data_IF_095383126524
#
_entry.id   IF_095383126524
#
_cell.length_a   1.000
_cell.length_b   1.000
_cell.length_c   1.000
_cell.angle_alpha   90.00
_cell.angle_beta   90.00
_cell.angle_gamma   90.00
#
_symmetry.space_group_name_H-M   'P 1'
#
loop_
_entity.id
_entity.type
_entity.pdbx_description
1 polymer ?
#
# COMPACT_ATOMS: atom_id res chain seq x y z
N UNK A 1 0.38 10.97 15.18
CA UNK A 1 0.68 10.20 13.85
C UNK A 1 1.61 8.82 14.53
N UNK A 2 3.01 9.49 15.09
CA UNK A 2 3.99 8.64 15.40
C UNK A 2 3.40 7.23 16.65
N UNK A 3 2.46 7.76 17.28
CA UNK A 3 1.62 6.78 18.47
C UNK A 3 1.02 5.71 17.43
N UNK A 4 0.77 5.77 16.13
CA UNK A 4 0.41 4.66 15.25
C UNK A 4 1.65 3.81 15.29
N UNK A 5 2.34 4.51 14.54
CA UNK A 5 3.45 3.71 13.86
C UNK A 5 4.45 2.83 15.15
N UNK A 6 4.39 3.37 15.90
CA UNK A 6 4.73 2.42 17.56
C UNK A 6 4.18 1.43 17.76
N UNK A 7 2.53 1.78 17.89
CA UNK A 7 1.98 0.41 18.32
C UNK A 7 1.83 -0.61 16.95
N UNK A 8 2.13 -0.37 15.81
CA UNK A 8 1.66 -0.89 14.51
C UNK A 8 3.58 -1.70 14.71
N UNK A 9 4.19 -1.28 15.10
CA UNK A 9 5.76 -1.79 15.05
C UNK A 9 5.85 -2.77 16.50
N UNK A 10 4.89 -2.50 17.14
CA UNK A 10 5.32 -3.38 18.30
C UNK A 10 4.24 -4.41 18.09
N UNK A 11 3.20 -4.02 17.56
CA UNK A 11 1.96 -5.38 17.27
C UNK A 11 2.82 -6.63 16.30
N UNK A 12 3.46 -5.82 15.25
CA UNK A 12 4.49 -6.64 14.50
C UNK A 12 5.61 -7.54 14.82
N UNK A 13 6.21 -6.85 15.81
CA UNK A 13 7.10 -7.63 16.97
C UNK A 13 6.44 -8.75 17.03
N UNK A 14 5.46 -8.75 18.11
CA UNK A 14 4.87 -9.56 19.18
C UNK A 14 4.03 -10.76 18.03
N UNK A 15 3.89 -10.59 16.72
CA UNK A 15 2.97 -11.47 15.57
C UNK A 15 4.73 -11.69 15.05
N UNK A 16 6.33 -11.74 15.37
CA UNK A 16 7.14 -12.33 15.16
C UNK A 16 7.48 -12.07 13.84
N UNK A 17 7.16 -10.72 12.48
CA UNK A 17 7.76 -10.37 11.63
C UNK A 17 7.94 -8.90 12.02
N UNK A 18 8.43 -8.50 12.47
CA UNK A 18 8.83 -7.22 12.32
C UNK A 18 10.40 -6.93 13.76
N UNK A 19 10.82 -5.97 13.94
CA UNK A 19 12.36 -5.77 14.93
C UNK A 19 11.82 -5.02 16.19
N UNK A 20 12.42 -5.48 17.17
CA UNK A 20 11.47 -5.08 18.36
C UNK A 20 11.71 -3.75 18.65
N UNK A 21 11.19 -2.78 18.69
CA UNK A 21 11.11 -1.44 19.31
C UNK A 21 11.81 -1.20 21.13
N UNK A 22 12.96 -0.88 20.52
CA UNK A 22 13.92 -0.29 21.67
C UNK A 22 14.08 1.14 22.60
N UNK A 23 13.70 1.79 21.48
CA UNK A 23 13.23 3.49 22.27
C UNK A 23 12.37 4.01 21.48
N UNK A 24 11.52 4.98 21.63
CA UNK A 24 10.53 5.85 20.93
C UNK A 24 10.02 7.43 22.16
N UNK A 25 9.93 8.17 21.44
CA UNK A 25 9.24 9.38 21.76
C UNK A 25 8.89 9.91 20.48
N UNK A 26 8.34 11.36 20.82
CA UNK A 26 7.17 12.14 19.78
C UNK A 26 7.85 12.36 18.64
N UNK A 27 9.43 12.05 18.31
CA UNK A 27 10.55 12.30 17.46
C UNK A 27 11.26 11.40 16.86
N UNK A 28 11.51 10.31 17.52
CA UNK A 28 12.30 9.11 17.09
C UNK A 28 11.87 7.92 17.25
N UNK A 29 11.64 6.73 16.74
CA UNK A 29 11.47 5.18 16.86
C UNK A 29 12.94 5.02 16.31
N UNK A 30 13.22 3.63 17.61
CA UNK A 30 14.55 3.67 17.41
C UNK A 30 13.60 1.80 17.28
N UNK A 31 14.52 1.13 16.45
CA UNK A 31 14.12 -0.72 16.67
C UNK A 31 15.62 -1.10 16.37
N UNK A 32 15.28 -2.76 16.55
CA UNK A 32 16.50 -3.67 16.93
C UNK A 32 17.03 -3.51 15.31
N UNK A 33 17.98 -3.08 15.22
CA UNK A 33 19.03 -3.94 14.32
C UNK A 33 19.06 -5.19 13.34
N UNK A 34 18.16 -5.28 12.26
CA UNK A 34 18.69 -6.64 11.47
C UNK A 34 19.70 -6.80 10.56
N UNK A 35 20.64 -7.80 10.84
CA UNK A 35 22.08 -7.88 10.03
C UNK A 35 20.81 -8.70 8.78
N UNK A 36 20.70 -8.17 7.89
CA UNK A 36 19.77 -8.52 6.80
C UNK A 36 20.51 -7.76 5.15
N UNK A 37 19.85 -8.27 4.28
CA UNK A 37 20.13 -7.73 3.16
C UNK A 37 18.85 -7.29 2.61
N UNK A 38 18.21 -5.77 1.77
CA UNK A 38 17.48 -5.32 1.69
C UNK A 38 16.73 -6.49 -0.21
N UNK A 39 15.44 -6.51 0.12
CA UNK A 39 15.14 -7.21 -1.41
C UNK A 39 15.45 -6.42 -2.59
N UNK A 40 15.46 -7.01 -3.58
CA UNK A 40 15.79 -6.07 -4.95
C UNK A 40 14.68 -6.56 -5.83
N UNK A 41 14.16 -5.75 -6.74
CA UNK A 41 13.20 -6.14 -7.40
C UNK A 41 12.78 -7.00 -8.33
N UNK A 42 14.06 -7.46 -8.49
CA UNK A 42 14.28 -9.04 -9.32
C UNK A 42 14.19 -10.43 -8.40
N UNK A 43 14.52 -9.76 -6.87
CA UNK A 43 14.18 -11.00 -5.56
C UNK A 43 12.72 -11.05 -5.73
N UNK A 44 12.27 -9.92 -5.32
CA UNK A 44 10.58 -9.79 -5.20
C UNK A 44 9.77 -11.23 -6.68
N UNK A 45 10.04 -10.93 -7.24
CA UNK A 45 9.44 -11.22 -8.48
C UNK A 45 10.01 -12.45 -8.28
N UNK A 46 11.02 -13.53 -7.67
CA UNK A 46 11.59 -15.08 -7.85
C UNK A 46 10.30 -15.66 -6.73
N UNK A 47 9.23 -16.49 -7.18
CA UNK A 47 8.77 -17.11 -6.63
C UNK A 47 8.24 -17.49 -5.75
N UNK A 48 9.80 -18.25 -4.64
CA UNK A 48 9.89 -18.61 -3.83
C UNK A 48 10.36 -17.46 -2.46
N UNK A 49 10.01 -16.66 -3.23
CA UNK A 49 10.17 -15.04 -2.29
C UNK A 49 8.80 -14.57 -2.11
N UNK A 50 8.35 -14.70 -3.63
CA UNK A 50 6.60 -14.12 -3.47
C UNK A 50 6.23 -14.97 -2.85
N UNK A 51 6.28 -16.43 -2.36
CA UNK A 51 5.51 -17.49 -1.65
C UNK A 51 5.99 -16.60 0.12
N UNK A 52 6.98 -16.27 0.56
CA UNK A 52 7.01 -15.70 1.81
C UNK A 52 6.89 -14.07 1.68
N UNK A 53 6.90 -13.61 0.83
CA UNK A 53 5.92 -11.98 1.20
C UNK A 53 4.52 -11.98 1.26
N UNK A 54 3.98 -13.24 0.50
CA UNK A 54 2.34 -13.30 0.31
C UNK A 54 2.17 -14.65 2.05
N UNK A 55 3.22 -14.83 2.37
CA UNK A 55 2.82 -15.35 4.02
C UNK A 55 2.90 -14.07 4.96
N UNK A 56 3.53 -13.05 4.61
CA UNK A 56 4.16 -12.25 5.47
C UNK A 56 2.88 -11.49 5.19
N UNK A 57 2.33 -11.14 4.25
CA UNK A 57 1.13 -10.65 4.56
C UNK A 57 -0.28 -10.98 4.96
N UNK A 58 -0.36 -12.27 4.76
CA UNK A 58 -1.44 -13.14 5.83
C UNK A 58 -0.69 -13.11 7.41
N UNK A 59 0.14 -13.15 7.89
CA UNK A 59 0.72 -13.02 9.49
C UNK A 59 0.09 -11.22 9.46
N UNK A 60 0.30 -10.20 8.55
CA UNK A 60 0.17 -8.68 8.93
C UNK A 60 -1.76 -8.92 9.28
N UNK A 61 -2.13 -9.36 8.20
CA UNK A 61 -3.59 -9.23 8.04
C UNK A 61 -4.55 -10.55 8.98
N UNK A 62 -4.09 -11.55 9.64
CA UNK A 62 -5.00 -12.30 10.68
C UNK A 62 -3.98 -11.92 12.26
N UNK A 63 -3.11 -11.95 11.84
CA UNK A 63 -1.98 -11.85 13.59
C UNK A 63 -1.52 -10.92 13.97
N UNK A 64 -1.30 -9.54 13.81
CA UNK A 64 -1.00 -8.65 14.15
C UNK A 64 -2.05 -7.75 14.86
N UNK A 65 -3.47 -7.65 14.13
CA UNK A 65 -4.66 -7.03 15.18
C UNK A 65 -4.59 -7.68 16.15
N UNK A 66 -4.21 -9.09 16.87
CA UNK A 66 -4.21 -9.55 18.00
C UNK A 66 -3.36 -9.04 19.22
N UNK A 67 -2.86 -7.73 18.84
CA UNK A 67 -1.27 -7.47 19.45
C UNK A 67 -1.69 -6.07 19.40
N UNK A 68 -2.32 -5.56 18.70
CA UNK A 68 -2.52 -4.02 18.54
C UNK A 68 -3.33 -3.65 20.22
N UNK A 69 -2.59 -2.34 21.07
CA UNK A 69 -3.15 -2.06 22.12
C UNK A 69 -3.55 -0.37 21.96
N UNK A 70 -4.48 -0.06 22.15
CA UNK A 70 -4.60 1.18 22.30
C UNK A 70 -6.12 1.71 20.91
N UNK A 71 -6.34 2.71 20.77
CA UNK A 71 -7.61 3.19 19.52
C UNK A 71 -6.99 2.48 18.14
N UNK A 72 -7.96 1.94 17.78
CA UNK A 72 -7.86 1.54 16.32
C UNK A 72 -7.75 2.96 15.39
N UNK A 73 -6.50 2.94 15.23
CA UNK A 73 -6.32 4.46 14.18
C UNK A 73 -6.34 3.56 12.93
N UNK A 74 -7.90 4.60 11.74
CA UNK A 74 -8.06 4.77 10.59
C UNK A 74 -7.11 5.28 9.87
N UNK A 75 -6.51 4.85 8.89
CA UNK A 75 -5.49 5.18 7.98
C UNK A 75 -6.47 4.61 6.92
N UNK A 76 -7.92 4.81 6.65
CA UNK A 76 -8.80 4.77 6.01
C UNK A 76 -8.06 5.32 4.02
N UNK A 77 -7.84 4.71 3.19
CA UNK A 77 -7.20 4.79 2.03
C UNK A 77 -8.09 6.28 1.25
N UNK A 78 -9.36 6.12 1.35
CA UNK A 78 -10.30 7.27 1.00
C UNK A 78 -10.46 8.42 1.57
N UNK A 79 -10.26 8.42 2.83
CA UNK A 79 -9.74 9.24 3.74
C UNK A 79 -8.61 10.08 3.28
N UNK A 80 -7.52 9.17 2.91
CA UNK A 80 -6.19 9.97 2.56
C UNK A 80 -6.49 10.42 1.32
N UNK A 81 -6.72 9.53 0.34
CA UNK A 81 -7.27 10.52 -0.97
C UNK A 81 -8.08 12.04 -0.92
N UNK A 82 -9.03 11.75 -0.52
CA UNK A 82 -9.75 13.30 0.14
C UNK A 82 -8.86 14.14 0.61
N UNK A 83 -8.30 13.80 1.85
CA UNK A 83 -7.58 14.79 2.59
C UNK A 83 -6.37 15.80 1.40
N UNK A 84 -5.75 14.57 0.26
CA UNK A 84 -4.90 14.77 -0.36
C UNK A 84 -5.82 16.18 -1.43
N UNK A 85 -6.68 15.42 -1.75
CA UNK A 85 -7.97 16.35 -3.04
C UNK A 85 -7.87 17.82 -2.50
N UNK A 86 -8.23 17.58 -1.05
CA UNK A 86 -8.89 18.51 -0.30
C UNK A 86 -7.65 19.68 -0.12
N UNK A 87 -6.21 19.26 0.42
CA UNK A 87 -4.93 19.94 0.44
C UNK A 87 -4.60 20.98 -1.00
N UNK A 88 -5.19 19.92 -2.00
CA UNK A 88 -4.71 20.58 -3.58
C UNK A 88 -5.09 21.51 -3.98
N UNK A 89 -7.26 21.93 -3.66
CA UNK A 89 -7.77 22.72 -4.12
C UNK A 89 -7.95 23.74 -3.18
N UNK A 90 -7.30 23.74 -1.48
CA UNK A 90 -6.94 25.07 -1.25
C UNK A 90 -6.07 25.88 -1.06
N UNK A 91 -4.98 25.31 -1.92
CA UNK A 91 -3.73 25.30 -2.61
C UNK A 91 -3.53 25.74 -4.06
N UNK A 92 -2.87 26.89 -4.74
CA UNK A 92 -2.71 27.34 -6.32
C UNK A 92 -1.68 26.00 -6.73
N UNK A 93 -2.18 24.97 -7.64
CA UNK A 93 -1.72 24.02 -7.93
C UNK A 93 -1.96 23.94 -9.50
N UNK A 94 -0.63 23.30 -10.46
CA UNK A 94 -0.96 22.64 -11.73
C UNK A 94 -1.59 21.94 -12.06
N UNK A 95 -2.43 21.37 -11.02
CA UNK A 95 -3.44 20.01 -11.17
C UNK A 95 -5.00 20.41 -11.50
N UNK A 96 -5.29 21.64 -10.91
CA UNK A 96 -6.49 22.09 -10.30
C UNK A 96 -7.75 21.21 -11.40
N UNK A 97 -7.15 21.03 -12.79
CA UNK A 97 -8.07 20.63 -13.92
C UNK A 97 -8.42 19.20 -13.40
N UNK A 98 -7.20 18.44 -12.68
CA UNK A 98 -7.73 17.25 -12.86
C UNK A 98 -8.36 16.53 -11.89
N UNK A 99 -8.47 17.53 -10.42
CA UNK A 99 -9.05 17.03 -9.44
C UNK A 99 -10.67 16.55 -9.53
N UNK A 100 -11.41 17.41 -9.90
CA UNK A 100 -12.75 16.88 -10.45
C UNK A 100 -13.13 15.90 -10.89
N UNK A 101 -12.09 14.95 -11.92
CA UNK A 101 -11.83 13.69 -11.95
C UNK A 101 -11.62 13.04 -11.00
N UNK A 102 -10.74 13.10 -10.55
CA UNK A 102 -10.16 12.26 -9.49
C UNK A 102 -11.55 12.03 -8.38
N UNK A 103 -11.86 12.95 -7.52
CA UNK A 103 -12.97 13.31 -7.26
C UNK A 103 -14.22 12.07 -7.42
N UNK A 104 -14.53 11.84 -8.92
CA UNK A 104 -15.57 11.05 -9.34
C UNK A 104 -15.05 9.94 -9.29
N UNK A 105 -13.91 9.62 -9.75
CA UNK A 105 -13.09 8.11 -9.75
C UNK A 105 -12.84 7.64 -8.29
N UNK A 106 -12.83 8.71 -7.43
CA UNK A 106 -12.54 7.72 -6.15
C UNK A 106 -13.78 7.80 -5.37
N UNK A 107 -14.94 8.03 -5.46
CA UNK A 107 -16.46 7.92 -5.68
C UNK A 107 -16.68 6.62 -6.18
N UNK A 108 -16.08 6.11 -7.30
CA UNK A 108 -16.75 5.19 -7.56
C UNK A 108 -15.47 3.68 -6.70
N UNK A 109 -14.54 4.02 -7.10
CA UNK A 109 -14.02 2.91 -6.60
C UNK A 109 -14.32 2.86 -4.63
N UNK A 110 -14.60 4.01 -4.13
CA UNK A 110 -15.01 3.81 -2.71
C UNK A 110 -16.29 2.95 -2.60
N UNK A 111 -16.98 3.11 -3.74
CA UNK A 111 -19.25 2.42 -3.94
C UNK A 111 -18.51 1.09 -3.89
N UNK A 112 -17.52 1.01 -4.98
CA UNK A 112 -17.62 -0.44 -5.41
C UNK A 112 -16.64 -1.18 -4.81
N UNK A 113 -15.71 -0.74 -3.10
CA UNK A 113 -14.83 -1.29 -2.18
C UNK A 113 -16.03 -1.80 -0.93
N UNK A 114 -17.11 -1.01 -1.14
CA UNK A 114 -17.83 -1.29 0.60
C UNK A 114 -18.43 -2.69 1.07
N UNK A 115 -18.61 -3.63 -0.18
CA UNK A 115 -18.76 -5.02 0.06
C UNK A 115 -17.44 -5.97 0.45
N UNK A 116 -16.43 -4.92 0.63
CA UNK A 116 -15.58 -5.73 0.82
C UNK A 116 -14.95 -5.82 2.54
N UNK A 117 -14.76 -7.14 2.92
CA UNK A 117 -13.88 -6.77 4.81
C UNK A 117 -12.60 -5.70 4.95
N UNK A 118 -12.62 -5.62 6.00
CA UNK A 118 -11.28 -4.58 6.64
C UNK A 118 -11.04 -5.46 7.34
N UNK A 119 -9.43 -5.88 6.99
CA UNK A 119 -8.06 -6.20 7.82
C UNK A 119 -7.46 -5.21 8.26
N UNK A 120 -6.78 -5.48 8.84
CA UNK A 120 -5.54 -4.83 9.88
C UNK A 120 -4.15 -4.65 8.46
N UNK A 121 -4.14 -3.78 7.79
CA UNK A 121 -3.14 -3.44 6.51
C UNK A 121 -1.76 -2.88 6.88
N UNK A 122 -0.50 -3.40 6.29
CA UNK A 122 0.60 -2.20 6.56
C UNK A 122 0.37 -1.10 5.45
N UNK A 123 0.01 -1.38 3.97
CA UNK A 123 -0.51 -0.22 3.26
C UNK A 123 1.00 0.20 2.38
N UNK A 124 1.69 -0.09 2.97
CA UNK A 124 2.96 0.29 2.13
C UNK A 124 4.18 -1.11 1.75
N UNK A 125 3.59 -2.29 1.13
CA UNK A 125 4.40 -3.38 0.88
C UNK A 125 5.20 -2.63 -0.24
N UNK A 126 6.25 -2.49 -0.11
CA UNK A 126 7.88 -1.71 -0.91
C UNK A 126 8.62 -3.11 -0.87
N UNK A 127 9.34 -3.47 -1.60
CA UNK A 127 11.19 -4.25 -1.75
C UNK A 127 11.71 -3.67 -0.48
N UNK A 128 12.12 -2.48 -0.24
CA UNK A 128 12.66 -1.57 0.61
C UNK A 128 12.22 -1.85 1.89
N UNK A 129 11.10 -2.02 2.18
CA UNK A 129 10.06 -1.89 3.58
C UNK A 129 10.17 -3.48 4.15
N UNK A 130 10.68 -4.85 3.31
CA UNK A 130 11.01 -5.96 3.40
C UNK A 130 12.35 -6.18 3.44
N UNK A 131 12.86 -6.71 4.27
CA UNK A 131 14.11 -7.14 4.88
C UNK A 131 14.66 -8.54 4.85
N UNK A 132 15.85 -9.10 3.81
CA UNK A 132 15.75 -10.49 4.64
C UNK A 132 16.72 -10.81 5.37
N UNK A 133 16.70 -11.71 6.53
CA UNK A 133 17.79 -12.34 6.96
C UNK A 133 18.51 -13.78 6.71
N UNK A 134 18.29 -14.20 5.85
CA UNK A 134 18.43 -15.62 4.79
C UNK A 134 17.67 -16.66 6.08
N UNK A 135 16.77 -16.59 6.98
CA UNK A 135 16.24 -16.99 7.72
C UNK A 135 14.50 -17.29 7.51
N UNK A 136 14.80 -15.19 7.37
CA UNK A 136 13.07 -15.55 7.54
C UNK A 136 12.97 -13.47 6.69
N UNK A 137 11.93 -13.16 6.13
CA UNK A 137 11.36 -11.72 6.53
C UNK A 137 10.97 -11.14 7.46
N UNK A 138 11.03 -10.01 7.30
CA UNK A 138 11.02 -8.97 8.27
C UNK A 138 10.43 -8.03 7.12
N UNK A 139 9.04 -7.06 8.51
CA UNK A 139 8.97 -5.65 7.76
C UNK A 139 9.15 -4.48 8.41
N UNK A 140 9.14 -3.78 7.77
CA UNK A 140 9.36 -2.42 8.66
C UNK A 140 8.49 -1.30 7.92
N UNK A 141 8.48 -0.19 8.96
CA UNK A 141 8.18 1.37 8.03
C UNK A 141 6.25 1.01 8.09
N UNK A 142 5.96 1.15 9.24
CA UNK A 142 4.58 0.83 9.71
C UNK A 142 3.65 2.26 9.71
N UNK A 143 4.42 3.27 8.97
CA UNK A 143 3.37 4.54 9.44
C UNK A 143 2.27 4.76 8.90
N UNK A 144 1.92 4.15 7.52
CA UNK A 144 0.64 4.08 7.09
C UNK A 144 -0.67 2.76 6.99
N UNK A 145 0.14 1.96 8.17
CA UNK A 145 -0.81 1.03 8.26
C UNK A 145 -2.24 1.34 8.76
N UNK A 146 -3.11 0.33 8.42
CA UNK A 146 -4.77 0.53 9.11
C UNK A 146 -5.87 -0.22 9.10
N UNK A 147 -6.86 -0.11 8.65
CA UNK A 147 -8.24 -1.01 8.22
C UNK A 147 -8.06 -0.68 7.46
N UNK A 148 -7.66 -1.64 5.75
CA UNK A 148 -8.43 -1.69 4.50
C UNK A 148 -8.33 -2.92 4.20
N UNK A 149 -8.93 -2.70 2.86
CA UNK A 149 -9.57 -4.28 2.11
C UNK A 149 -7.91 -4.58 2.03
N UNK A 150 -7.85 -6.33 2.53
CA UNK A 150 -6.52 -7.12 1.96
C UNK A 150 -6.13 -6.76 0.44
N UNK A 151 -6.68 -6.29 -0.35
CA UNK A 151 -6.85 -6.30 -1.83
C UNK A 151 -5.58 -4.59 -1.78
N UNK A 152 -5.35 -4.05 -1.37
CA UNK A 152 -4.30 -2.47 -0.84
C UNK A 152 -3.10 -3.21 -0.91
N UNK A 153 -3.27 -4.64 0.21
CA UNK A 153 -1.60 -4.66 0.42
C UNK A 153 -1.12 -5.43 -0.91
N UNK A 154 -1.59 -6.37 -1.49
CA UNK A 154 -1.63 -6.96 -2.82
C UNK A 154 -1.46 -5.97 -3.54
N UNK A 155 -2.56 -4.83 -4.19
CA UNK A 155 -2.37 -3.83 -5.18
C UNK A 155 -0.76 -3.24 -4.66
N UNK A 156 -0.58 -2.71 -3.71
CA UNK A 156 1.03 -2.34 -3.24
C UNK A 156 2.25 -2.81 -3.51
N UNK A 157 1.79 -4.46 -3.13
CA UNK A 157 2.88 -5.01 -3.76
C UNK A 157 3.24 -5.59 -5.08
N UNK A 158 2.16 -5.50 -5.93
CA UNK A 158 2.08 -5.50 -7.46
C UNK A 158 2.54 -3.85 -7.79
N UNK A 159 2.16 -3.13 -7.73
CA UNK A 159 2.50 -1.52 -8.42
C UNK A 159 3.52 -1.48 -7.91
N UNK A 160 4.03 -1.27 -7.16
CA UNK A 160 5.48 -1.02 -6.55
C UNK A 160 6.58 -1.71 -6.83
N UNK A 161 6.07 -3.00 -7.52
CA UNK A 161 7.19 -4.05 -7.94
C UNK A 161 7.06 -4.01 -9.47
N UNK A 162 5.89 -3.25 -10.43
CA UNK A 162 5.95 -3.83 -11.59
C UNK A 162 5.38 -5.26 -12.17
N UNK A 163 4.30 -5.68 -11.32
CA UNK A 163 4.33 -7.08 -11.47
C UNK A 163 3.51 -7.50 -13.18
N UNK A 164 3.81 -8.22 -13.58
CA UNK A 164 3.13 -8.96 -14.39
C UNK A 164 1.54 -9.06 -14.19
N UNK A 165 0.97 -10.03 -15.29
CA UNK A 165 -0.49 -10.25 -15.22
C UNK A 165 -0.07 -12.07 -14.76
N UNK A 166 0.61 -12.71 -14.57
CA UNK A 166 1.05 -13.77 -14.34
C UNK A 166 1.70 -13.67 -12.59
N UNK A 167 2.42 -12.57 -12.70
CA UNK A 167 2.89 -12.44 -10.90
C UNK A 167 1.41 -12.04 -10.52
N UNK A 168 0.92 -11.26 -10.95
CA UNK A 168 -0.60 -10.97 -9.68
C UNK A 168 -1.53 -12.00 -10.28
N UNK A 169 -1.75 -12.79 -10.74
CA UNK A 169 -2.33 -14.29 -10.59
C UNK A 169 -1.96 -15.07 -9.40
N UNK A 170 -0.44 -15.20 -9.53
CA UNK A 170 0.32 -15.79 -8.44
C UNK A 170 0.29 -15.75 -6.84
N UNK A 171 0.44 -14.35 -6.93
CA UNK A 171 -0.70 -13.42 -5.73
C UNK A 171 -1.76 -14.00 -4.93
N UNK A 172 -2.97 -13.29 -6.14
CA UNK A 172 -3.97 -13.70 -5.19
C UNK A 172 -3.92 -15.80 -5.51
N UNK A 173 -3.72 -16.64 -6.21
CA UNK A 173 -3.89 -17.85 -6.19
C UNK A 173 -3.13 -18.34 -4.30
N UNK A 174 -1.91 -17.58 -4.17
CA UNK A 174 -1.36 -17.72 -2.97
C UNK A 174 -2.24 -17.23 -2.01
N UNK A 175 -2.53 -15.62 -1.96
CA UNK A 175 -3.01 -14.89 -1.04
C UNK A 175 -4.72 -16.12 -0.62
N UNK A 176 -5.69 -16.27 -1.66
CA UNK A 176 -6.76 -16.74 -1.66
C UNK A 176 -6.90 -17.94 -1.36
N UNK A 177 -5.76 -18.63 -1.38
CA UNK A 177 -6.01 -20.58 -1.58
C UNK A 177 -6.51 -21.19 -2.63
N UNK A 178 -7.72 -20.63 -3.38
CA UNK A 178 -8.07 -21.09 -4.94
C UNK A 178 -8.06 -20.82 -5.83
N UNK A 179 -8.36 -21.09 -7.07
CA UNK A 179 -8.69 -20.38 -8.31
C UNK A 179 -9.14 -19.42 -8.24
N UNK A 180 -8.36 -18.46 -9.22
CA UNK A 180 -8.41 -16.80 -9.17
C UNK A 180 -9.68 -16.52 -9.55
N UNK A 181 -10.35 -15.81 -9.39
CA UNK A 181 -11.59 -15.86 -10.16
C UNK A 181 -11.80 -14.32 -10.57
N UNK A 182 -12.68 -14.08 -11.75
CA UNK A 182 -13.13 -12.83 -12.13
C UNK A 182 -13.08 -11.29 -11.15
N UNK A 183 -13.67 -11.75 -10.32
CA UNK A 183 -13.84 -11.22 -8.96
C UNK A 183 -12.51 -10.73 -7.99
N UNK A 184 -11.87 -11.85 -7.90
CA UNK A 184 -10.54 -11.59 -7.75
C UNK A 184 -9.43 -10.20 -7.96
N UNK A 185 -10.06 -10.88 -9.69
CA UNK A 185 -8.45 -10.03 -10.44
C UNK A 185 -9.62 -8.40 -10.46
N UNK A 186 -10.61 -8.57 -10.10
CA UNK A 186 -11.54 -7.03 -10.11
C UNK A 186 -10.89 -6.40 -9.19
N UNK A 187 -10.94 -7.17 -8.10
CA UNK A 187 -10.55 -6.55 -6.74
C UNK A 187 -9.30 -5.78 -6.80
N UNK A 188 -7.86 -6.72 -6.96
CA UNK A 188 -6.84 -6.33 -7.17
C UNK A 188 -6.51 -5.28 -8.05
N UNK A 189 -7.24 -5.25 -9.41
CA UNK A 189 -7.04 -4.02 -10.18
C UNK A 189 -7.66 -2.58 -9.96
N UNK A 190 -8.55 -2.85 -8.95
CA UNK A 190 -9.63 -1.49 -8.31
C UNK A 190 -8.42 -0.90 -7.23
N UNK A 191 -8.05 -1.95 -6.07
CA UNK A 191 -7.28 -1.38 -5.01
C UNK A 191 -5.68 -0.65 -5.77
N UNK A 192 -5.49 -1.51 -7.28
CA UNK A 192 -4.23 -0.77 -7.99
C UNK A 192 -4.68 0.77 -8.55
N UNK A 193 -5.70 0.47 -8.84
CA UNK A 193 -5.91 2.20 -8.96
C UNK A 193 -6.26 3.08 -8.15
N UNK A 194 -6.94 2.33 -7.01
CA UNK A 194 -6.70 3.50 -5.90
C UNK A 194 -5.56 3.50 -4.95
N UNK A 195 -4.51 2.93 -5.17
CA UNK A 195 -3.27 3.06 -4.45
C UNK A 195 -2.47 4.12 -5.72
N UNK A 196 -2.19 3.90 -6.85
CA UNK A 196 -1.58 5.03 -8.09
C UNK A 196 -2.18 5.82 -7.59
N UNK A 197 -3.47 6.28 -7.39
CA UNK A 197 -4.53 7.58 -6.78
C UNK A 197 -3.83 8.22 -5.95
N UNK A 198 -3.59 7.66 -4.96
CA UNK A 198 -3.47 7.99 -3.88
C UNK A 198 -1.97 8.86 -4.15
N UNK A 199 -0.79 8.02 -4.92
CA UNK A 199 0.66 8.33 -4.93
C UNK A 199 0.64 9.28 -5.93
N UNK A 200 -0.31 9.42 -6.83
CA UNK A 200 -0.10 10.74 -7.86
C UNK A 200 -0.45 11.90 -6.93
N UNK A 201 -1.95 12.04 -6.45
CA UNK A 201 -2.41 12.91 -5.47
C UNK A 201 -1.12 13.17 -3.82
N UNK A 202 -0.29 12.13 -3.42
CA UNK A 202 0.83 12.68 -3.09
C UNK A 202 1.95 13.19 -3.30
N UNK A 203 2.25 12.61 -4.98
CA UNK A 203 3.24 13.68 -5.55
C UNK A 203 3.01 14.51 -5.58
N UNK A 204 2.02 14.90 -6.29
CA UNK A 204 1.25 16.41 -6.23
C UNK A 204 1.16 17.73 -5.30
N UNK A 205 0.76 16.98 -3.83
CA UNK A 205 0.66 17.62 -2.64
C UNK A 205 2.64 17.81 -2.89
N UNK A 206 3.70 17.20 -2.73
CA UNK A 206 4.71 17.37 -2.72
C UNK A 206 5.43 18.24 -3.77
N UNK A 207 5.44 18.23 -4.63
CA UNK A 207 5.34 19.61 -5.75
C UNK A 207 5.24 21.08 -5.04
N UNK A 208 3.98 20.91 -4.37
CA UNK A 208 3.89 22.19 -4.02
C UNK A 208 4.15 22.30 -2.38
N UNK A 209 4.72 21.66 -1.63
CA UNK A 209 4.68 21.56 -0.39
C UNK A 209 5.91 20.94 0.17
N UNK A 210 6.90 20.31 -0.31
CA UNK A 210 8.35 20.00 -0.44
C UNK A 210 9.14 20.50 -0.56
N UNK A 211 10.43 20.28 0.81
CA UNK A 211 11.61 21.17 0.75
C UNK A 211 12.72 20.05 0.18
N UNK A 212 12.05 19.04 -0.16
CA UNK A 212 13.45 17.96 -1.12
C UNK A 212 13.60 18.49 -2.25
N UNK A 213 15.28 17.84 -2.14
CA UNK A 213 15.70 18.23 -3.58
C UNK A 213 15.47 16.95 -4.81
N UNK A 214 13.84 16.93 -5.11
CA UNK A 214 13.67 15.88 -6.21
C UNK A 214 12.97 16.36 -6.45
N UNK A 215 12.79 15.72 -8.21
CA UNK A 215 11.97 16.02 -9.37
C UNK A 215 10.70 15.37 -9.23
N UNK A 216 9.61 16.29 -8.34
CA UNK A 216 8.24 15.66 -8.25
C UNK A 216 7.36 15.63 -9.27
N UNK A 217 8.01 16.87 -10.60
CA UNK A 217 7.05 17.08 -11.39
C UNK A 217 7.04 15.78 -12.62
N UNK A 218 8.40 15.36 -12.60
CA UNK A 218 8.41 14.01 -13.48
C UNK A 218 7.77 13.32 -12.97
N UNK A 219 8.02 13.05 -11.68
CA UNK A 219 7.40 11.34 -11.02
C UNK A 219 6.09 12.02 -10.84
N UNK A 220 5.37 12.96 -10.71
CA UNK A 220 4.32 13.20 -10.65
C UNK A 220 3.54 12.42 -12.76
N UNK A 221 4.27 13.40 -13.45
CA UNK A 221 3.94 12.86 -14.74
C UNK A 221 3.73 11.49 -14.79
N UNK A 222 5.00 10.56 -14.18
CA UNK A 222 5.00 9.67 -14.58
C UNK A 222 3.94 8.54 -13.79
N UNK A 223 3.95 8.77 -12.55
CA UNK A 223 2.69 8.24 -11.69
C UNK A 223 1.43 8.45 -12.55
N UNK A 224 0.90 9.54 -13.43
CA UNK A 224 -0.22 9.68 -14.18
C UNK A 224 -0.22 8.79 -14.96
N UNK A 225 1.04 8.52 -15.87
CA UNK A 225 0.85 7.84 -17.15
C UNK A 225 0.19 6.38 -16.66
N UNK A 226 0.82 5.85 -15.70
CA UNK A 226 0.65 4.86 -14.48
C UNK A 226 -0.45 4.54 -14.43
N UNK A 227 -1.13 5.77 -13.45
CA UNK A 227 -2.61 5.38 -13.15
C UNK A 227 -3.64 5.58 -14.28
N UNK A 228 -3.26 6.57 -15.50
CA UNK A 228 -4.18 6.07 -16.46
C UNK A 228 -4.30 4.74 -17.22
N UNK A 229 -3.23 3.92 -17.83
CA UNK A 229 -2.83 2.98 -17.82
C UNK A 229 -3.80 1.76 -16.81
N UNK A 230 -3.91 2.07 -15.59
CA UNK A 230 -3.98 0.83 -15.00
C UNK A 230 -6.09 1.12 -15.04
N UNK A 231 -6.39 2.62 -14.87
CA UNK A 231 -7.25 2.60 -15.01
C UNK A 231 -8.50 2.51 -16.45
N UNK A 232 -7.96 2.61 -17.38
CA UNK A 232 -8.40 1.64 -18.36
C UNK A 232 -8.46 0.09 -18.77
N UNK A 233 -7.35 -0.16 -17.88
CA UNK A 233 -7.71 -1.84 -17.92
C UNK A 233 -9.01 -1.85 -16.97
N UNK A 234 -8.99 -0.95 -16.02
CA UNK A 234 -9.68 -1.84 -14.91
C UNK A 234 -11.21 -1.52 -15.48
N UNK A 235 -11.25 -0.57 -16.13
CA UNK A 235 -12.53 0.01 -17.18
C UNK A 235 -12.70 -1.19 -17.88
N UNK A 236 -11.94 -1.94 -18.42
CA UNK A 236 -12.21 -2.58 -19.73
C UNK A 236 -12.44 -4.32 -18.44
N UNK A 237 -12.10 -4.39 -17.66
CA UNK A 237 -12.35 -5.71 -16.42
C UNK A 237 -13.94 -5.38 -16.08
N UNK A 238 -14.46 -3.78 -15.57
CA UNK A 238 -15.70 -3.73 -15.12
C UNK A 238 -16.64 -3.87 -16.21
N UNK A 239 -16.48 -3.83 -17.60
CA UNK A 239 -17.46 -4.25 -18.41
C UNK A 239 -17.78 -5.40 -18.25
N UNK A 240 -16.59 -6.48 -18.07
CA UNK A 240 -16.91 -7.76 -18.48
C UNK A 240 -17.01 -8.79 -17.80
N UNK A 241 -18.00 -8.25 -16.29
CA UNK A 241 -18.47 -8.47 -14.97
C UNK A 241 -20.13 -7.94 -14.97
#
# INVERSE_FOLDING_TARGET
MRSHEIEASKAGYKAGISPKVLYFDDSILVSQYIQSNHLTPEKVKAKETLKKIIHLIKIVHKEVVNFLEGPNLSNDIFQMINVKIFHLKEKNNPHTDKLNKFIKECEIFEKESKSYEKVFTHNDFFYKNILDDDKKLWLIDWEFSGFNSPYLDLANLSKNNEFSEDDDNFILEGYEGDSITSNSKFKLHLFKCVSLLNEVLWSMVSEISSKKVFDFVSYTNNMLKRYEKQFDYYNSLRISI
#
